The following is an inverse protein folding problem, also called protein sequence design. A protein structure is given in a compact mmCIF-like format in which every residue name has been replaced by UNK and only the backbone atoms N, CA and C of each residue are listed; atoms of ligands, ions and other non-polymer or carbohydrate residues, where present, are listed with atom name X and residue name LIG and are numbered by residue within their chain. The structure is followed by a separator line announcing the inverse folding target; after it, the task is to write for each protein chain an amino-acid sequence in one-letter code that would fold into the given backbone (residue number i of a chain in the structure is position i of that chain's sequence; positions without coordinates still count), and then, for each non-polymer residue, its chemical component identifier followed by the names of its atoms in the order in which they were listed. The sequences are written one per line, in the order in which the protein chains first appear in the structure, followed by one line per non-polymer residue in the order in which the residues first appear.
data_IF_615023618287
#
_entry.id   IF_615023618287
#
_cell.length_a   1.000
_cell.length_b   1.000
_cell.length_c   1.000
_cell.angle_alpha   90.00
_cell.angle_beta   90.00
_cell.angle_gamma   90.00
#
_symmetry.space_group_name_H-M   'P 1'
#
loop_
_entity.id
_entity.type
_entity.pdbx_description
1 polymer ?
#
# COMPACT_ATOMS: atom_id res chain seq x y z
N UNK A 1 52.95 -25.86 43.20
CA UNK A 1 51.59 -25.32 43.34
C UNK A 1 51.45 -24.27 42.20
N UNK A 2 52.02 -24.15 41.06
CA UNK A 2 51.21 -22.88 40.00
C UNK A 2 50.61 -23.61 39.14
N UNK A 3 50.44 -24.72 38.84
CA UNK A 3 50.05 -25.91 37.70
C UNK A 3 47.76 -25.41 38.08
N UNK A 4 47.37 -25.14 39.36
CA UNK A 4 45.97 -24.91 39.79
C UNK A 4 45.51 -23.97 39.32
N UNK A 5 46.44 -23.09 38.97
CA UNK A 5 46.19 -21.49 38.08
C UNK A 5 45.67 -21.19 37.32
N UNK A 6 46.27 -22.11 36.38
CA UNK A 6 46.41 -21.94 35.07
C UNK A 6 45.11 -22.81 34.59
N UNK A 7 44.37 -23.78 34.73
CA UNK A 7 43.52 -24.67 34.30
C UNK A 7 42.31 -24.00 34.90
N UNK A 8 41.90 -23.13 36.04
CA UNK A 8 41.25 -22.43 36.35
C UNK A 8 41.20 -21.01 35.14
N UNK A 9 42.11 -20.32 34.99
CA UNK A 9 41.98 -19.39 34.13
C UNK A 9 41.75 -19.86 32.70
N UNK A 10 41.96 -20.93 32.49
CA UNK A 10 41.60 -21.34 31.13
C UNK A 10 40.01 -21.72 30.82
N UNK A 11 39.48 -22.54 32.12
CA UNK A 11 37.96 -22.44 32.13
C UNK A 11 37.04 -21.14 32.02
N UNK A 12 37.75 -20.09 32.68
CA UNK A 12 36.77 -18.99 32.40
C UNK A 12 37.05 -17.97 31.15
N UNK A 13 38.12 -18.10 30.74
CA UNK A 13 38.70 -17.77 28.83
C UNK A 13 37.60 -18.14 27.78
N UNK A 14 37.23 -19.76 28.30
CA UNK A 14 36.68 -20.35 27.67
C UNK A 14 35.05 -20.29 27.67
N UNK A 15 34.64 -20.02 28.97
CA UNK A 15 33.33 -19.46 29.35
C UNK A 15 32.73 -17.95 28.62
N UNK A 16 33.87 -17.16 28.92
CA UNK A 16 33.53 -15.83 28.41
C UNK A 16 33.76 -15.85 26.72
N UNK A 17 34.63 -16.66 26.36
CA UNK A 17 34.61 -16.71 24.93
C UNK A 17 32.79 -17.04 24.31
N UNK A 18 32.27 -18.03 24.70
CA UNK A 18 30.70 -18.45 25.05
C UNK A 18 29.87 -17.63 24.98
N UNK A 19 30.24 -17.17 25.79
CA UNK A 19 29.11 -16.03 26.55
C UNK A 19 29.24 -14.77 25.49
N UNK A 20 30.72 -14.53 24.74
CA UNK A 20 30.45 -13.12 23.76
C UNK A 20 30.27 -13.58 22.57
N UNK A 21 30.55 -15.33 22.43
CA UNK A 21 29.51 -15.58 20.66
C UNK A 21 28.08 -15.72 20.99
N UNK A 22 27.41 -16.16 21.91
CA UNK A 22 26.03 -15.88 21.92
C UNK A 22 25.49 -14.54 21.75
N UNK A 23 26.37 -13.99 23.28
CA UNK A 23 25.94 -12.52 22.90
C UNK A 23 25.91 -11.84 21.51
N UNK A 24 27.10 -12.22 20.45
CA UNK A 24 27.08 -11.30 19.65
C UNK A 24 26.19 -11.57 18.51
N UNK A 25 26.02 -13.20 18.35
CA UNK A 25 24.78 -13.48 17.60
C UNK A 25 23.20 -12.91 18.38
N UNK A 26 22.96 -12.78 19.56
CA UNK A 26 21.88 -11.86 19.34
C UNK A 26 21.96 -10.70 19.43
N UNK A 27 23.17 -10.00 19.59
CA UNK A 27 23.00 -8.72 19.22
C UNK A 27 23.31 -8.29 17.18
N UNK A 28 23.82 -9.19 16.67
CA UNK A 28 23.39 -9.23 15.47
C UNK A 28 21.48 -9.29 14.99
N UNK A 29 21.27 -10.54 15.38
CA UNK A 29 19.81 -10.68 15.20
C UNK A 29 18.83 -9.18 15.49
N UNK A 30 19.36 -8.77 16.72
CA UNK A 30 18.43 -7.40 17.29
C UNK A 30 18.95 -6.33 16.03
N UNK A 31 20.38 -6.22 15.79
CA UNK A 31 20.56 -5.29 14.67
C UNK A 31 19.95 -5.29 13.68
N UNK A 32 19.67 -6.72 12.92
CA UNK A 32 18.87 -6.56 11.87
C UNK A 32 17.67 -6.66 12.18
N UNK A 33 16.77 -6.84 12.93
CA UNK A 33 15.43 -6.85 13.32
C UNK A 33 14.99 -5.28 13.43
N UNK A 34 16.12 -3.85 13.90
CA UNK A 34 15.78 -2.68 13.63
C UNK A 34 16.10 -1.93 12.19
N UNK A 35 16.82 -2.91 11.05
CA UNK A 35 17.09 -2.46 10.22
C UNK A 35 15.83 -2.89 9.23
N UNK A 36 15.61 -3.96 9.09
CA UNK A 36 14.01 -4.49 8.56
C UNK A 36 13.25 -3.56 8.89
N UNK A 37 12.43 -3.19 10.24
CA UNK A 37 11.73 -2.35 10.56
C UNK A 37 11.80 -1.10 9.66
N UNK A 38 12.84 -0.50 10.12
CA UNK A 38 13.62 1.46 9.32
C UNK A 38 13.52 1.14 7.91
N UNK A 39 13.60 -0.58 6.97
CA UNK A 39 13.53 -0.04 5.44
C UNK A 39 11.89 -0.11 5.11
N UNK A 40 11.44 -0.74 6.07
CA UNK A 40 10.26 -0.78 5.84
C UNK A 40 9.28 -0.07 6.12
N UNK A 41 9.75 0.88 6.71
CA UNK A 41 8.90 2.35 6.95
C UNK A 41 9.36 3.30 5.68
N UNK A 42 10.53 3.54 5.66
CA UNK A 42 11.14 4.11 4.55
C UNK A 42 10.36 3.51 3.31
N UNK A 43 10.23 2.39 2.64
CA UNK A 43 9.83 2.05 1.81
C UNK A 43 8.01 2.56 1.63
N UNK A 44 7.48 2.45 2.90
CA UNK A 44 6.44 2.94 3.31
C UNK A 44 5.68 4.45 2.72
N UNK A 45 7.31 4.98 3.12
CA UNK A 45 7.15 6.25 3.11
C UNK A 45 7.07 6.61 1.50
N UNK A 46 7.92 6.10 0.78
CA UNK A 46 8.75 6.49 -0.58
C UNK A 46 7.00 6.22 -1.43
N UNK A 47 5.75 5.50 -0.80
CA UNK A 47 4.44 5.08 -1.54
C UNK A 47 3.72 6.19 -1.21
N UNK A 48 3.86 6.60 0.44
CA UNK A 48 3.33 7.77 0.32
C UNK A 48 3.73 9.31 0.22
N UNK A 49 4.48 9.35 -0.45
CA UNK A 49 5.49 10.57 -1.38
C UNK A 49 4.77 10.49 -2.62
N UNK A 50 4.98 9.22 -3.28
CA UNK A 50 4.38 8.66 -4.58
C UNK A 50 2.85 9.17 -4.36
N UNK A 51 1.95 9.04 -3.78
CA UNK A 51 0.42 9.54 -3.65
C UNK A 51 0.00 10.98 -3.70
N UNK A 52 1.15 12.00 -3.12
CA UNK A 52 1.40 13.07 -3.18
C UNK A 52 2.09 14.08 -4.20
N UNK A 53 2.86 12.88 -5.52
CA UNK A 53 3.78 13.68 -6.55
C UNK A 53 3.46 12.89 -7.42
N UNK A 54 4.38 13.40 -8.77
CA UNK A 54 4.24 12.57 -10.02
C UNK A 54 2.93 12.42 -10.96
N UNK A 55 2.75 10.83 -11.22
CA UNK A 55 1.71 10.80 -11.75
C UNK A 55 0.44 10.54 -11.16
N UNK A 56 0.70 10.07 -9.28
CA UNK A 56 -0.20 9.74 -8.60
C UNK A 56 -1.42 10.91 -8.67
N UNK A 57 -0.34 11.41 -8.18
CA UNK A 57 -0.94 13.04 -8.02
C UNK A 57 -1.50 14.29 -9.13
N UNK A 58 -1.42 13.59 -10.48
CA UNK A 58 -1.95 14.11 -11.68
C UNK A 58 -3.21 13.32 -11.71
N UNK A 59 -2.86 12.16 -11.87
CA UNK A 59 -4.52 11.19 -11.86
C UNK A 59 -5.26 12.03 -10.83
N UNK A 60 -5.43 12.05 -9.69
CA UNK A 60 -5.93 12.34 -8.71
C UNK A 60 -6.89 13.97 -8.89
N UNK A 61 -5.73 14.58 -9.47
CA UNK A 61 -6.39 16.07 -9.89
C UNK A 61 -7.17 16.13 -11.70
N UNK A 62 -6.71 14.86 -12.51
CA UNK A 62 -8.24 15.13 -13.52
C UNK A 62 -9.33 14.41 -12.76
N UNK A 63 -9.03 13.23 -11.77
CA UNK A 63 -10.49 12.94 -11.17
C UNK A 63 -11.33 14.59 -10.56
N UNK A 64 -10.17 15.29 -9.77
CA UNK A 64 -11.20 16.04 -8.97
C UNK A 64 -11.33 16.96 -10.21
N UNK A 65 -10.54 17.38 -11.58
CA UNK A 65 -11.36 18.40 -12.40
C UNK A 65 -12.71 17.57 -13.10
N UNK A 66 -12.68 16.48 -13.34
CA UNK A 66 -13.82 15.52 -13.87
C UNK A 66 -15.11 15.73 -13.05
N UNK A 67 -14.75 15.44 -11.90
CA UNK A 67 -15.99 15.86 -10.23
C UNK A 67 -16.45 17.46 -10.95
N UNK A 68 -15.29 18.04 -10.83
CA UNK A 68 -15.81 20.09 -10.66
C UNK A 68 -16.27 20.22 -11.64
N UNK A 69 -16.34 19.52 -13.13
CA UNK A 69 -16.69 19.90 -14.41
C UNK A 69 -18.38 19.39 -14.22
N UNK A 70 -18.50 18.62 -13.63
CA UNK A 70 -19.67 17.62 -13.40
C UNK A 70 -20.75 17.92 -12.28
N UNK A 71 -20.07 19.09 -11.37
CA UNK A 71 -20.55 19.76 -10.09
C UNK A 71 -22.11 19.72 -9.81
N UNK A 72 -22.77 20.22 -10.86
CA UNK A 72 -23.91 20.64 -10.95
C UNK A 72 -24.94 19.68 -11.29
N UNK A 73 -24.36 18.12 -11.47
CA UNK A 73 -25.17 17.01 -11.39
C UNK A 73 -24.83 15.93 -10.60
N UNK A 74 -23.96 16.34 -9.87
CA UNK A 74 -23.17 15.19 -8.73
C UNK A 74 -23.60 15.26 -7.40
N UNK A 75 -23.70 17.15 -7.16
CA UNK A 75 -23.86 16.95 -5.95
C UNK A 75 -25.88 17.39 -5.34
N UNK A 76 -26.62 17.04 -6.28
CA UNK A 76 -27.92 16.62 -5.92
C UNK A 76 -27.79 15.58 -4.80
N UNK A 77 -28.47 15.21 -3.81
CA UNK A 77 -28.30 14.20 -3.00
C UNK A 77 -28.73 13.24 -4.11
N UNK A 78 -27.63 12.48 -4.56
CA UNK A 78 -28.15 11.58 -5.08
C UNK A 78 -27.64 10.17 -4.32
N UNK A 79 -28.32 9.15 -4.21
CA UNK A 79 -27.68 7.44 -3.70
C UNK A 79 -26.19 7.29 -4.33
N UNK A 80 -25.05 6.84 -3.47
CA UNK A 80 -24.31 6.26 -3.85
C UNK A 80 -24.01 5.77 -5.46
N UNK A 81 -24.90 4.35 -5.29
CA UNK A 81 -25.47 3.47 -6.60
C UNK A 81 -25.62 4.26 -7.67
N UNK A 82 -26.19 5.51 -7.36
CA UNK A 82 -26.91 6.54 -8.68
C UNK A 82 -25.59 7.24 -9.09
N UNK A 83 -24.53 7.60 -8.03
CA UNK A 83 -23.36 8.22 -8.58
C UNK A 83 -22.47 7.48 -9.72
N UNK A 84 -22.22 6.49 -8.62
CA UNK A 84 -21.34 5.28 -9.31
C UNK A 84 -22.22 5.22 -10.70
N UNK A 85 -22.75 4.94 -11.09
CA UNK A 85 -23.92 4.32 -12.29
C UNK A 85 -23.60 5.29 -13.50
N UNK A 86 -23.87 6.85 -12.56
CA UNK A 86 -23.38 8.04 -14.10
C UNK A 86 -21.90 8.05 -14.01
N UNK A 87 -21.11 8.14 -13.52
CA UNK A 87 -19.59 7.49 -13.55
C UNK A 87 -19.60 7.00 -14.71
N UNK A 88 -20.14 5.70 -14.17
CA UNK A 88 -20.44 4.10 -15.15
C UNK A 88 -20.67 4.72 -16.54
N UNK A 89 -21.67 5.39 -16.71
CA UNK A 89 -22.00 5.61 -18.54
C UNK A 89 -21.05 7.35 -18.80
N UNK A 90 -20.51 7.88 -17.73
CA UNK A 90 -19.56 8.58 -18.51
C UNK A 90 -18.58 7.95 -19.14
N UNK A 91 -18.47 7.04 -18.91
CA UNK A 91 -16.92 6.47 -19.22
C UNK A 91 -17.09 5.19 -20.41
N UNK A 92 -18.13 5.41 -20.95
CA UNK A 92 -18.63 4.35 -22.03
C UNK A 92 -18.27 4.81 -23.60
N UNK A 93 -17.47 5.83 -23.68
CA UNK A 93 -17.18 6.05 -24.25
C UNK A 93 -16.06 5.14 -25.71
N UNK A 94 -16.16 5.33 -27.40
CA UNK A 94 -15.43 4.90 -27.84
C UNK A 94 -13.67 5.02 -27.61
N UNK A 95 -13.27 6.25 -27.20
CA UNK A 95 -11.90 6.65 -27.29
C UNK A 95 -11.34 6.63 -25.36
N UNK A 96 -10.62 6.31 -25.02
CA UNK A 96 -9.80 6.07 -24.06
C UNK A 96 -9.99 7.52 -23.52
N UNK A 97 -10.61 8.11 -22.12
CA UNK A 97 -10.73 9.72 -21.72
C UNK A 97 -9.36 9.59 -20.63
N UNK A 98 -9.03 10.53 -20.71
CA UNK A 98 -7.70 11.11 -19.39
C UNK A 98 -8.18 10.72 -18.22
N UNK A 99 -9.40 10.67 -18.24
CA UNK A 99 -10.47 9.99 -17.05
C UNK A 99 -10.58 8.56 -16.69
N UNK A 100 -10.62 7.93 -17.06
CA UNK A 100 -10.27 6.73 -17.75
C UNK A 100 -8.87 6.09 -16.67
N UNK A 101 -7.79 6.49 -17.67
CA UNK A 101 -6.49 6.71 -17.45
C UNK A 101 -6.31 6.95 -16.27
N UNK A 102 -6.55 8.43 -15.42
CA UNK A 102 -6.26 8.40 -13.93
C UNK A 102 -7.04 7.50 -12.98
N UNK A 103 -8.16 6.82 -13.77
CA UNK A 103 -8.51 5.78 -12.78
C UNK A 103 -7.60 4.82 -12.57
N UNK A 104 -7.05 4.28 -13.87
CA UNK A 104 -6.62 3.09 -14.02
C UNK A 104 -5.60 3.09 -13.26
N UNK A 105 -4.68 4.34 -13.02
CA UNK A 105 -3.26 4.66 -12.94
C UNK A 105 -3.25 4.91 -11.14
N UNK A 106 -4.45 5.04 -10.38
CA UNK A 106 -4.71 5.29 -9.41
C UNK A 106 -5.06 3.31 -8.70
N UNK A 107 -5.54 2.80 -9.53
CA UNK A 107 -6.15 1.46 -9.12
C UNK A 107 -4.50 0.51 -9.47
N UNK A 108 -3.73 0.77 -10.36
CA UNK A 108 -2.45 0.47 -10.33
C UNK A 108 -1.56 0.75 -9.28
N UNK A 109 -1.78 1.83 -8.68
CA UNK A 109 -1.00 2.38 -7.44
C UNK A 109 -1.57 1.74 -6.01
N UNK A 110 -2.49 1.18 -6.06
CA UNK A 110 -3.10 0.57 -5.03
C UNK A 110 -2.98 -0.61 -4.87
N UNK A 111 -2.62 -1.52 -6.23
CA UNK A 111 -2.54 -2.58 -6.52
C UNK A 111 -0.81 -3.16 -5.42
N UNK A 112 -0.19 -2.23 -5.99
CA UNK A 112 1.20 -1.94 -5.95
C UNK A 112 1.51 -1.50 -4.25
N UNK A 113 0.78 -0.83 -3.88
CA UNK A 113 0.72 -0.72 -2.48
C UNK A 113 0.37 -1.92 -1.56
N UNK A 114 -0.32 -2.36 -1.88
CA UNK A 114 -1.04 -4.04 -1.43
C UNK A 114 0.16 -4.92 -1.53
N UNK A 115 0.61 -5.16 -2.90
CA UNK A 115 1.81 -6.30 -2.97
C UNK A 115 3.10 -5.81 -2.32
N UNK A 116 3.58 -4.41 -1.82
CA UNK A 116 4.47 -4.35 -1.15
C UNK A 116 3.53 -4.75 0.52
N UNK A 117 2.71 -4.55 1.07
CA UNK A 117 2.38 -4.67 2.20
C UNK A 117 2.32 -6.35 2.34
N UNK A 118 2.09 -6.99 1.17
CA UNK A 118 2.06 -8.51 1.42
C UNK A 118 3.22 -9.12 1.32
N UNK A 119 4.09 -8.81 0.74
CA UNK A 119 5.79 -9.17 0.20
C UNK A 119 5.93 -8.72 1.49
N UNK A 120 5.45 -8.48 2.84
CA UNK A 120 6.21 -7.81 4.19
C UNK A 120 7.34 -6.65 3.95
N UNK A 121 7.58 -5.71 2.73
CA UNK A 121 8.39 -4.86 1.89
C UNK A 121 8.05 -3.48 2.46
N UNK A 122 6.62 -3.46 3.00
CA UNK A 122 6.31 -1.90 3.51
C UNK A 122 5.77 -1.99 4.82
N UNK A 123 5.27 -1.53 5.92
CA UNK A 123 4.35 -1.30 7.01
C UNK A 123 3.49 -1.36 6.61
N UNK A 124 2.52 -2.19 6.40
CA UNK A 124 1.07 -2.21 6.55
C UNK A 124 0.04 -1.32 7.15
N UNK A 125 0.51 -1.04 7.86
CA UNK A 125 -0.37 -0.44 9.27
C UNK A 125 -0.08 1.19 9.21
N UNK A 126 1.24 1.59 8.31
CA UNK A 126 1.51 2.87 8.46
C UNK A 126 0.75 3.25 7.15
N UNK A 127 0.45 2.37 5.92
CA UNK A 127 0.11 2.48 4.59
C UNK A 127 -1.83 2.79 4.65
N UNK A 128 -2.07 1.88 5.65
CA UNK A 128 -3.31 1.72 6.04
C UNK A 128 -3.99 3.19 6.48
N UNK A 129 -3.50 3.47 7.67
CA UNK A 129 -3.25 4.71 7.92
C UNK A 129 -3.45 6.06 7.00
N UNK A 130 -2.35 6.14 6.45
CA UNK A 130 -2.58 7.62 5.45
C UNK A 130 -3.37 7.04 4.12
N UNK A 131 -3.73 6.10 3.84
CA UNK A 131 -4.06 5.66 2.35
C UNK A 131 -5.68 5.17 2.29
N UNK A 132 -6.33 4.54 3.76
CA UNK A 132 -7.66 3.92 3.40
C UNK A 132 -8.47 4.70 3.46
N UNK A 133 -8.35 6.06 4.21
CA UNK A 133 -9.79 7.20 3.90
C UNK A 133 -10.02 7.21 2.52
N UNK A 134 -9.02 7.24 1.24
CA UNK A 134 -9.05 7.97 -0.03
C UNK A 134 -9.37 6.31 -0.84
N UNK A 135 -8.94 5.28 -0.39
CA UNK A 135 -9.29 4.53 -0.83
C UNK A 135 -10.72 4.20 -1.13
N UNK A 136 -11.04 4.27 0.37
CA UNK A 136 -12.56 3.71 0.35
C UNK A 136 -13.58 4.63 -0.52
N UNK A 137 -13.52 6.33 -0.30
CA UNK A 137 -13.58 6.99 -1.06
C UNK A 137 -13.83 6.67 -2.46
N UNK A 138 -12.69 6.77 -2.61
CA UNK A 138 -12.39 6.55 -4.00
C UNK A 138 -13.16 5.21 -4.76
N UNK A 139 -13.16 3.79 -4.03
CA UNK A 139 -13.79 2.55 -4.33
C UNK A 139 -15.36 2.72 -4.47
N UNK A 140 -16.11 3.51 -3.73
CA UNK A 140 -17.28 3.62 -3.52
C UNK A 140 -17.90 5.50 -4.66
N UNK A 141 -17.08 5.66 -5.23
CA UNK A 141 -17.36 6.30 -6.02
C UNK A 141 -17.18 5.89 -7.82
N UNK A 142 -15.94 4.97 -7.90
CA UNK A 142 -15.98 4.15 -8.72
C UNK A 142 -16.01 2.31 -9.00
N UNK A 143 -16.89 2.08 -8.26
CA UNK A 143 -17.14 0.71 -8.18
C UNK A 143 -17.26 -0.15 -8.86
N UNK A 144 -18.36 0.75 -10.13
CA UNK A 144 -19.09 -0.12 -10.92
C UNK A 144 -17.92 0.15 -12.32
N UNK A 145 -17.31 0.94 -12.67
CA UNK A 145 -16.39 1.34 -13.56
C UNK A 145 -15.14 0.13 -13.32
N UNK A 146 -14.70 0.01 -11.76
CA UNK A 146 -13.36 -0.77 -11.75
C UNK A 146 -13.81 -2.36 -11.76
N UNK A 147 -15.60 -3.01 -11.43
CA UNK A 147 -15.62 -4.01 -11.26
C UNK A 147 -16.04 -4.43 -12.86
N UNK A 148 -16.83 -3.48 -13.69
CA UNK A 148 -16.90 -3.83 -15.15
C UNK A 148 -15.48 -3.95 -15.75
N UNK A 149 -14.57 -3.23 -15.59
CA UNK A 149 -13.03 -3.41 -15.79
C UNK A 149 -12.32 -5.02 -15.79
N UNK A 150 -12.60 -4.97 -14.63
CA UNK A 150 -12.27 -6.10 -13.56
C UNK A 150 -12.73 -8.01 -14.82
N UNK A 151 -14.33 -7.48 -15.18
CA UNK A 151 -15.17 -8.29 -15.30
C UNK A 151 -14.81 -8.49 -16.85
N UNK A 152 -14.59 -7.81 -17.65
CA UNK A 152 -14.93 -7.39 -19.19
C UNK A 152 -13.10 -7.21 -20.19
N UNK A 153 -12.90 -6.52 -19.59
CA UNK A 153 -11.24 -6.07 -20.68
C UNK A 153 -10.09 -7.05 -20.53
N UNK A 154 -9.69 -7.05 -19.81
CA UNK A 154 -8.38 -7.24 -19.22
C UNK A 154 -7.58 -8.64 -19.30
N UNK A 155 -8.71 -9.48 -19.41
CA UNK A 155 -8.22 -11.03 -19.36
C UNK A 155 -6.53 -11.29 -19.02
N UNK A 156 -6.08 -10.44 -18.28
CA UNK A 156 -5.01 -10.71 -17.52
C UNK A 156 -5.21 -11.38 -16.75
N UNK A 157 -4.32 -12.41 -16.17
CA UNK A 157 -4.50 -13.61 -15.13
C UNK A 157 -3.80 -12.56 -13.31
N UNK A 158 -4.30 -11.45 -13.11
CA UNK A 158 -3.95 -10.23 -12.32
C UNK A 158 -4.78 -9.67 -11.57
N UNK A 159 -4.78 -9.92 -10.34
CA UNK A 159 -6.36 -9.17 -10.24
C UNK A 159 -6.31 -7.87 -9.35
N UNK A 160 -6.45 -6.63 -10.83
CA UNK A 160 -6.95 -5.04 -10.98
C UNK A 160 -7.76 -5.23 -9.63
N UNK A 161 -7.22 -3.99 -9.14
CA UNK A 161 -8.02 -3.38 -8.00
C UNK A 161 -8.15 -3.92 -6.93
N UNK A 162 -7.65 -5.50 -6.70
CA UNK A 162 -7.57 -6.04 -5.74
C UNK A 162 -6.90 -5.45 -4.01
N UNK A 163 -5.98 -4.38 -4.28
CA UNK A 163 -4.85 -4.14 -3.56
C UNK A 163 -5.91 -2.89 -3.13
N UNK A 164 -6.51 -2.15 -4.37
CA UNK A 164 -7.70 -1.33 -4.01
C UNK A 164 -8.76 -1.90 -2.68
N UNK A 165 -9.41 -2.98 -3.12
CA UNK A 165 -10.28 -3.89 -2.08
C UNK A 165 -9.86 -3.67 -0.74
N UNK A 166 -8.15 -4.25 -0.36
CA UNK A 166 -8.22 -4.62 0.67
C UNK A 166 -7.65 -3.35 1.34
N UNK A 167 -7.37 -2.39 1.15
CA UNK A 167 -7.31 -1.20 1.80
C UNK A 167 -8.48 -0.69 1.93
N UNK A 168 -9.54 -0.46 1.16
CA UNK A 168 -11.11 0.15 1.25
C UNK A 168 -12.04 -0.56 2.22
N UNK A 169 -11.68 -1.89 2.33
CA UNK A 169 -12.45 -2.46 3.29
C UNK A 169 -12.31 -2.09 4.70
N UNK A 170 -11.63 -1.65 5.10
CA UNK A 170 -10.98 -1.35 6.44
C UNK A 170 -11.57 0.20 7.07
N UNK A 171 -12.27 0.50 5.84
CA UNK A 171 -12.63 2.24 6.34
C UNK A 171 -14.56 2.41 6.51
N UNK A 172 -14.78 0.85 6.20
CA UNK A 172 -16.57 0.93 5.83
C UNK A 172 -17.18 1.17 4.46
N UNK A 173 -17.96 0.34 4.60
CA UNK A 173 -19.00 0.32 3.54
C UNK A 173 -19.26 1.42 2.96
N UNK A 174 -19.59 1.59 1.13
CA UNK A 174 -20.29 1.88 0.64
C UNK A 174 -21.29 2.28 0.94
#
# INVERSE_FOLDING_TARGET
MKIIHFASIRRWVSLAAEIAVIGGVVFAGLAYSGEWQRSQHEASLTYIEEFNSGDVLAARNELYRFIRQKENMLLVDIPNKARSAFIDRSMQGSEVTAHELAVVTLVNFFDSVDLCAKSKVCNRELLEQHLSDYASRFRCLYADFIDRRIAGDFGASGPFGSGLIALAEKSGDC
#
